data_IF_583917016428
#
_entry.id   IF_583917016428
#
_cell.length_a   1.000
_cell.length_b   1.000
_cell.length_c   1.000
_cell.angle_alpha   90.00
_cell.angle_beta   90.00
_cell.angle_gamma   90.00
#
_symmetry.space_group_name_H-M   'P 1'
#
loop_
_entity.id
_entity.type
_entity.pdbx_description
1 polymer ?
#
# COMPACT_ATOMS: atom_id res chain seq x y z
N UNK A 1 4.37 -6.87 -2.66
CA UNK A 1 3.79 -5.99 -1.09
C UNK A 1 3.13 -4.29 -2.08
N UNK A 2 2.04 -4.11 -2.31
CA UNK A 2 1.47 -2.98 -1.80
C UNK A 2 1.56 -1.45 -1.22
N UNK A 3 1.98 -0.60 -1.12
CA UNK A 3 2.06 0.55 -0.37
C UNK A 3 1.32 1.66 -0.92
N UNK A 4 0.40 2.25 0.07
CA UNK A 4 -0.65 3.34 -1.10
C UNK A 4 -0.63 4.77 0.21
N UNK A 5 0.00 5.52 -0.72
CA UNK A 5 -0.16 6.87 0.53
C UNK A 5 -1.21 7.59 -0.04
N UNK A 6 -2.41 8.24 0.51
CA UNK A 6 -3.46 9.29 0.20
C UNK A 6 -3.19 10.71 1.30
N UNK A 7 -3.56 11.64 0.86
CA UNK A 7 -3.29 12.91 1.29
C UNK A 7 -2.02 13.63 1.53
N UNK A 8 -1.75 14.43 2.35
CA UNK A 8 -0.25 15.61 1.96
C UNK A 8 -0.34 16.11 1.01
N UNK A 9 0.85 16.80 0.82
CA UNK A 9 1.28 17.16 -0.85
C UNK A 9 1.88 15.73 -1.35
N UNK A 10 2.28 16.27 -2.61
CA UNK A 10 3.28 15.51 -3.49
C UNK A 10 4.38 14.88 -2.89
N UNK A 11 5.31 15.70 -2.11
CA UNK A 11 6.25 15.36 -1.30
C UNK A 11 6.03 14.03 -0.70
N UNK A 12 4.69 14.49 0.28
CA UNK A 12 4.34 13.79 1.44
C UNK A 12 3.34 12.47 0.99
N UNK A 13 3.02 12.17 0.01
CA UNK A 13 2.38 11.46 -0.11
C UNK A 13 3.17 10.07 -0.79
N UNK A 14 4.69 10.49 -1.71
CA UNK A 14 5.45 9.58 -2.30
C UNK A 14 5.93 8.94 -0.69
N UNK A 15 6.36 9.89 0.19
CA UNK A 15 7.16 8.95 1.80
C UNK A 15 6.11 8.53 1.95
N UNK A 16 4.53 8.44 2.75
CA UNK A 16 3.61 7.64 3.12
C UNK A 16 3.55 6.29 2.19
N UNK A 17 3.39 6.58 0.98
CA UNK A 17 3.39 5.14 0.35
C UNK A 17 4.75 4.45 0.77
N UNK A 18 5.81 5.04 0.66
CA UNK A 18 6.92 4.05 1.24
C UNK A 18 6.84 3.53 2.25
N UNK A 19 6.60 4.50 3.26
CA UNK A 19 6.30 4.24 4.53
C UNK A 19 5.28 2.75 4.60
N UNK A 20 4.09 2.69 4.30
CA UNK A 20 3.08 1.65 3.89
C UNK A 20 3.59 0.65 3.36
N UNK A 21 4.48 0.56 2.39
CA UNK A 21 5.43 -0.39 2.07
C UNK A 21 6.18 -1.29 3.01
N UNK A 22 7.16 -1.04 3.92
CA UNK A 22 7.49 -1.00 4.43
C UNK A 22 6.84 -1.67 5.52
N UNK A 23 5.67 -1.73 6.10
CA UNK A 23 4.73 -2.32 7.16
C UNK A 23 4.61 -3.31 7.36
N UNK A 24 4.54 -4.35 7.82
CA UNK A 24 4.47 -5.78 8.46
C UNK A 24 3.23 -6.11 7.62
N UNK A 25 3.45 -7.19 6.07
CA UNK A 25 2.34 -7.94 6.06
C UNK A 25 0.68 -8.56 7.19
N UNK A 26 1.46 -8.64 8.04
CA UNK A 26 0.70 -9.35 9.00
C UNK A 26 0.06 -8.27 9.80
N UNK A 27 0.09 -6.44 9.78
CA UNK A 27 -0.09 -5.40 10.40
C UNK A 27 -1.57 -5.23 9.92
N UNK A 28 -2.36 -4.69 9.93
CA UNK A 28 -3.65 -4.30 9.11
C UNK A 28 -3.80 -2.25 9.58
N UNK A 29 -4.22 -1.70 8.86
CA UNK A 29 -4.27 -0.46 9.66
C UNK A 29 -5.54 -0.30 10.83
N UNK A 30 -4.55 0.48 11.83
CA UNK A 30 -5.76 0.81 12.81
C UNK A 30 -6.99 1.26 12.88
N UNK A 31 -6.83 2.16 11.55
CA UNK A 31 -8.49 2.63 11.46
C UNK A 31 -9.33 1.69 10.40
N UNK A 32 -10.54 1.04 11.11
CA UNK A 32 -11.57 0.57 10.21
C UNK A 32 -11.83 0.64 8.70
N UNK A 33 -11.57 2.23 8.11
CA UNK A 33 -12.33 2.36 7.35
C UNK A 33 -10.76 2.20 6.31
N UNK A 34 -9.70 2.19 6.90
CA UNK A 34 -8.62 1.92 5.67
C UNK A 34 -8.19 0.72 5.56
N UNK A 35 -8.36 -0.35 7.02
CA UNK A 35 -8.06 -1.59 6.55
C UNK A 35 -9.04 -2.51 5.82
N UNK A 36 -10.49 -1.80 6.17
CA UNK A 36 -11.16 -2.74 4.85
C UNK A 36 -10.64 -1.80 3.83
N UNK A 37 -10.57 -1.25 3.18
CA UNK A 37 -10.14 -0.25 2.00
C UNK A 37 -8.50 -1.27 1.48
N UNK A 38 -7.83 -1.55 2.20
CA UNK A 38 -6.54 -2.61 2.04
C UNK A 38 -7.60 -3.79 1.24
N UNK A 39 -7.79 -4.30 2.32
CA UNK A 39 -8.74 -5.91 1.81
C UNK A 39 -9.22 -5.42 0.39
N UNK A 40 -10.20 -4.71 0.24
CA UNK A 40 -11.13 -4.42 -1.19
C UNK A 40 -9.89 -4.13 -1.94
N UNK A 41 -9.01 -3.48 -1.81
CA UNK A 41 -8.02 -3.25 -2.95
C UNK A 41 -6.68 -4.26 -2.79
N UNK A 42 -6.48 -5.24 -1.92
CA UNK A 42 -5.84 -6.55 -2.22
C UNK A 42 -7.25 -7.29 -3.14
N UNK A 43 -7.68 -7.54 -2.74
CA UNK A 43 -9.11 -8.36 -3.84
C UNK A 43 -9.57 -7.73 -5.04
N UNK A 44 -8.99 -6.33 -5.30
CA UNK A 44 -9.61 -5.86 -6.75
C UNK A 44 -8.06 -5.96 -7.41
N UNK A 45 -6.97 -6.10 -6.79
CA UNK A 45 -5.75 -6.33 -7.40
C UNK A 45 -5.41 -7.84 -7.93
N UNK A 46 -6.05 -8.45 -6.78
CA UNK A 46 -5.63 -10.03 -7.51
C UNK A 46 -6.39 -10.51 -8.56
N UNK A 47 -7.78 -9.91 -8.56
CA UNK A 47 -8.77 -10.47 -9.61
C UNK A 47 -8.21 -9.97 -10.71
N UNK A 48 -7.49 -8.89 -11.17
CA UNK A 48 -6.79 -8.42 -12.68
C UNK A 48 -6.17 -9.92 -13.03
N UNK A 49 -5.37 -10.47 -12.46
CA UNK A 49 -5.64 -11.87 -13.20
C UNK A 49 -3.73 -11.93 -14.02
N UNK A 50 -3.13 -10.35 -13.32
CA UNK A 50 -1.70 -10.22 -14.05
C UNK A 50 -0.30 -11.75 -13.15
N UNK A 51 -1.00 -12.21 -11.83
CA UNK A 51 -0.39 -12.44 -11.16
C UNK A 51 1.67 -12.32 -11.49
N UNK A 52 1.97 -13.15 -10.80
CA UNK A 52 3.27 -12.63 -10.80
C UNK A 52 4.22 -13.05 -11.54
N UNK A 53 4.50 -11.71 -11.39
CA UNK A 53 5.93 -11.29 -12.75
C UNK A 53 4.77 -10.86 -13.99
N UNK A 54 3.43 -10.79 -13.83
CA UNK A 54 2.57 -11.21 -15.14
C UNK A 54 2.56 -11.97 -16.10
N UNK A 55 2.77 -13.14 -15.50
CA UNK A 55 2.54 -14.85 -16.32
C UNK A 55 1.19 -15.25 -15.85
N UNK A 56 0.22 -14.34 -15.76
CA UNK A 56 -1.21 -14.84 -15.28
C UNK A 56 -1.05 -15.54 -13.70
N UNK A 57 -2.46 -15.64 -13.41
CA UNK A 57 -2.26 -16.15 -12.04
C UNK A 57 -3.28 -15.24 -10.96
N UNK A 58 -3.72 -16.15 -9.41
CA UNK A 58 -4.57 -15.31 -8.92
C UNK A 58 -3.85 -14.55 -8.30
N UNK A 59 -2.69 -14.39 -7.92
CA UNK A 59 -1.69 -13.55 -6.53
C UNK A 59 -1.08 -12.80 -7.30
N UNK A 60 -1.19 -11.42 -7.79
CA UNK A 60 -0.48 -10.13 -7.96
C UNK A 60 -0.04 -9.65 -6.91
N UNK A 61 -0.92 -9.41 -5.62
CA UNK A 61 0.05 -8.54 -4.67
C UNK A 61 -0.33 -9.96 -3.24
N UNK A 62 0.29 -9.66 -2.34
CA UNK A 62 0.43 -10.66 -0.98
C UNK A 62 -0.42 -9.76 -0.09
N UNK A 63 -0.25 -8.44 0.13
CA UNK A 63 -0.78 -7.19 0.44
C UNK A 63 -0.80 -5.80 0.23
N UNK A 64 -1.98 -4.80 0.55
CA UNK A 64 -2.18 -3.64 0.17
C UNK A 64 -1.79 -3.09 1.28
N UNK A 65 -0.66 -2.23 2.19
CA UNK A 65 -1.05 -1.28 2.91
C UNK A 65 -0.97 0.12 2.50
N UNK A 66 -2.05 1.12 3.16
CA UNK A 66 -2.38 2.16 3.61
C UNK A 66 -1.99 3.27 4.57
N UNK A 67 -1.53 4.01 4.17
CA UNK A 67 -1.08 5.43 4.70
C UNK A 67 -1.53 6.41 4.60
N UNK A 68 -2.81 6.99 5.37
CA UNK A 68 -3.22 8.45 5.23
C UNK A 68 -3.21 9.58 5.60
N UNK A 69 -3.23 11.02 5.03
CA UNK A 69 -3.05 12.05 6.09
C UNK A 69 -3.99 13.41 5.43
N UNK A 70 -4.01 14.05 5.79
CA UNK A 70 -5.00 15.11 6.10
C UNK A 70 -4.28 15.95 4.62
N UNK A 71 -5.28 16.33 3.77
CA UNK A 71 -4.81 17.46 2.70
C UNK A 71 -5.59 18.69 2.26
N UNK A 72 -5.74 19.65 1.52
CA UNK A 72 -6.27 20.48 0.81
C UNK A 72 -7.28 20.07 -0.06
N UNK A 73 -8.35 20.82 0.26
CA UNK A 73 -9.96 19.96 -0.42
C UNK A 73 -9.79 20.17 -1.88
N UNK A 74 -8.71 21.29 -2.57
CA UNK A 74 -8.94 21.27 -3.85
C UNK A 74 -7.64 19.87 -4.43
N UNK A 75 -7.53 19.22 -3.90
CA UNK A 75 -6.50 18.16 -4.11
C UNK A 75 -6.74 17.04 -3.12
N UNK A 76 -5.87 15.54 -4.18
CA UNK A 76 -6.39 14.93 -3.21
C UNK A 76 -5.06 14.01 -3.83
N UNK A 77 -3.52 14.14 -3.79
CA UNK A 77 -2.64 13.02 -3.66
C UNK A 77 -2.84 11.78 -3.60
N UNK A 78 -2.29 11.33 -4.27
CA UNK A 78 -2.41 9.29 -4.30
C UNK A 78 -1.17 9.11 -4.65
N UNK A 79 -0.39 8.34 -4.37
CA UNK A 79 0.58 7.17 -4.31
C UNK A 79 0.83 6.43 -4.17
N UNK A 80 0.87 5.31 -5.39
CA UNK A 80 1.53 4.08 -4.78
C UNK A 80 2.86 3.28 -5.56
N UNK A 81 3.46 2.44 -4.47
CA UNK A 81 4.76 1.82 -4.43
C UNK A 81 4.65 0.74 -4.33
N UNK A 82 5.16 -0.26 -4.99
CA UNK A 82 5.27 -0.90 -5.58
C UNK A 82 6.52 -2.01 -4.99
N UNK A 83 6.21 -2.89 -3.81
CA UNK A 83 7.62 -3.79 -3.26
C UNK A 83 8.09 -5.09 -4.34
N UNK A 84 8.91 -5.29 -4.84
CA UNK A 84 9.65 -6.46 -5.27
C UNK A 84 9.58 -7.29 -4.75
N UNK A 85 9.63 -8.55 -5.21
CA UNK A 85 10.09 -10.15 -4.17
C UNK A 85 10.77 -9.55 -3.45
N UNK A 86 12.07 -9.34 -3.47
CA UNK A 86 12.77 -8.42 -2.71
C UNK A 86 12.79 -7.60 -1.26
N UNK A 87 11.84 -7.79 -0.78
CA UNK A 87 10.96 -7.29 0.17
C UNK A 87 12.04 -6.78 1.43
N UNK A 88 12.97 -5.81 1.15
CA UNK A 88 13.88 -5.49 2.55
C UNK A 88 13.19 -4.64 3.36
N UNK A 89 13.27 -5.05 4.53
CA UNK A 89 13.32 -3.85 5.53
C UNK A 89 13.41 -4.32 7.11
N UNK A 90 13.74 -3.89 7.52
CA UNK A 90 14.15 -3.69 9.48
C UNK A 90 13.67 -2.96 9.87
N UNK A 91 13.16 -3.17 11.47
CA UNK A 91 12.86 -2.16 12.28
C UNK A 91 12.98 -2.37 13.76
N UNK A 92 14.10 -1.37 14.62
CA UNK A 92 14.13 -1.54 15.92
C UNK A 92 14.20 -1.19 17.06
N UNK A 93 13.56 -1.59 18.33
CA UNK A 93 13.18 -0.29 19.01
C UNK A 93 14.45 -0.34 20.32
N UNK A 94 14.52 0.73 20.24
CA UNK A 94 15.73 1.08 21.30
C UNK A 94 15.45 1.12 23.01
#
# INVERSE_FOLDING_TARGET
MLGVGIGGDFELVAMLAKKALCRSVSQRNPDPFYAELEERMLQAVNSTGVGPQGFGGETTALAVNIEAYPTHIAGLPVAVNVGCHVTRHKSVTL
#
